data_IF_352856988850
#
_entry.id   IF_352856988850
#
_cell.length_a   1.000
_cell.length_b   1.000
_cell.length_c   1.000
_cell.angle_alpha   90.00
_cell.angle_beta   90.00
_cell.angle_gamma   90.00
#
_symmetry.space_group_name_H-M   'P 1'
#
loop_
_entity.id
_entity.type
_entity.pdbx_description
1 polymer ?
#
# COMPACT_ATOMS: atom_id res chain seq x y z
N UNK A 1 -10.89 35.31 -29.22
CA UNK A 1 -10.90 34.59 -27.54
C UNK A 1 -10.85 32.85 -28.47
N UNK A 2 -9.06 33.01 -28.36
CA UNK A 2 -8.75 31.72 -28.66
C UNK A 2 -6.86 31.58 -28.51
N UNK A 3 -6.74 32.03 -27.14
CA UNK A 3 -5.32 31.57 -26.13
C UNK A 3 -5.84 30.52 -25.53
N UNK A 4 -7.07 30.13 -25.13
CA UNK A 4 -7.59 29.37 -23.98
C UNK A 4 -7.34 27.74 -24.37
N UNK A 5 -7.86 27.71 -25.45
CA UNK A 5 -7.53 26.62 -26.19
C UNK A 5 -6.19 25.66 -26.28
N UNK A 6 -5.03 26.51 -26.97
CA UNK A 6 -3.48 26.40 -27.00
C UNK A 6 -3.27 25.94 -25.92
N UNK A 7 -3.11 26.78 -24.34
CA UNK A 7 -2.52 26.55 -23.58
C UNK A 7 -2.75 24.87 -22.54
N UNK A 8 -4.29 24.38 -23.17
CA UNK A 8 -4.47 22.89 -22.88
C UNK A 8 -3.80 21.20 -23.28
N UNK A 9 -3.68 22.13 -24.88
CA UNK A 9 -3.33 21.61 -25.89
C UNK A 9 -1.80 20.91 -25.61
N UNK A 10 -1.06 22.03 -24.83
CA UNK A 10 0.74 22.06 -24.98
C UNK A 10 0.87 21.49 -23.76
N UNK A 11 -0.02 21.99 -22.47
CA UNK A 11 0.19 21.14 -20.66
C UNK A 11 0.30 19.59 -21.34
N UNK A 12 -0.88 19.02 -21.65
CA UNK A 12 -1.39 17.84 -22.02
C UNK A 12 -0.19 16.94 -22.71
N UNK A 13 0.39 17.56 -24.16
CA UNK A 13 1.61 16.76 -24.72
C UNK A 13 2.47 16.96 -24.00
N UNK A 14 2.67 18.24 -22.59
CA UNK A 14 4.23 18.14 -22.28
C UNK A 14 4.05 16.96 -21.09
N UNK A 15 3.09 16.92 -20.04
CA UNK A 15 3.11 15.92 -19.10
C UNK A 15 2.98 14.60 -19.88
N UNK A 16 2.43 14.57 -21.53
CA UNK A 16 2.50 12.70 -21.86
C UNK A 16 3.71 12.45 -21.99
N UNK A 17 4.32 13.91 -22.87
CA UNK A 17 5.89 13.46 -22.76
C UNK A 17 6.96 13.35 -21.97
N UNK A 18 6.64 13.91 -20.84
CA UNK A 18 7.25 14.02 -20.00
C UNK A 18 7.11 12.46 -19.08
N UNK A 19 6.13 12.11 -18.81
CA UNK A 19 5.98 10.36 -18.15
C UNK A 19 6.13 9.27 -19.27
N UNK A 20 6.62 9.98 -20.77
CA UNK A 20 7.02 8.54 -21.63
C UNK A 20 8.44 8.81 -21.55
N UNK A 21 9.62 10.08 -21.20
CA UNK A 21 10.76 10.43 -21.32
C UNK A 21 10.93 9.62 -19.28
N UNK A 22 10.08 9.56 -18.66
CA UNK A 22 10.58 8.93 -16.70
C UNK A 22 9.95 7.84 -17.46
N UNK A 23 9.09 7.32 -17.86
CA UNK A 23 8.78 5.36 -18.51
C UNK A 23 10.38 5.06 -19.46
N UNK A 24 10.68 5.74 -20.45
CA UNK A 24 11.71 5.15 -20.53
C UNK A 24 13.10 5.27 -19.73
N UNK A 25 13.52 6.12 -18.79
CA UNK A 25 14.37 6.31 -17.72
C UNK A 25 14.28 4.69 -16.64
N UNK A 26 13.01 4.25 -16.67
CA UNK A 26 12.29 3.23 -15.82
C UNK A 26 12.65 2.02 -16.79
N UNK A 27 12.75 2.05 -17.59
CA UNK A 27 12.84 0.98 -18.35
C UNK A 27 14.03 0.28 -18.78
N UNK A 28 14.91 1.44 -18.67
CA UNK A 28 16.49 1.25 -19.10
C UNK A 28 17.33 0.50 -17.80
N UNK A 29 16.83 0.98 -16.57
CA UNK A 29 16.94 1.06 -15.02
C UNK A 29 16.53 -0.70 -14.73
N UNK A 30 15.42 -1.11 -15.38
CA UNK A 30 14.60 -2.44 -15.12
C UNK A 30 15.48 -3.39 -16.04
N UNK A 31 15.73 -3.59 -17.01
CA UNK A 31 16.59 -3.73 -18.06
C UNK A 31 17.92 -4.25 -17.33
N UNK A 32 18.41 -3.04 -16.37
CA UNK A 32 19.89 -3.48 -15.87
C UNK A 32 19.40 -4.35 -14.13
N UNK A 33 18.64 -3.49 -13.40
CA UNK A 33 18.24 -3.91 -11.67
C UNK A 33 17.64 -5.44 -12.03
N UNK A 34 16.98 -5.89 -12.61
CA UNK A 34 15.98 -6.65 -12.66
C UNK A 34 16.12 -7.91 -14.04
N UNK A 35 17.29 -8.29 -14.42
CA UNK A 35 17.80 -9.31 -16.00
C UNK A 35 16.67 -10.49 -15.86
N UNK A 36 16.27 -10.61 -14.16
CA UNK A 36 15.06 -11.63 -14.09
C UNK A 36 13.88 -11.55 -14.68
N UNK A 37 13.53 -10.45 -14.41
CA UNK A 37 11.72 -10.34 -15.04
C UNK A 37 11.64 -10.27 -16.66
N UNK A 38 10.47 -11.03 -16.75
CA UNK A 38 10.20 -10.54 -18.32
C UNK A 38 10.17 -9.15 -18.43
N UNK A 39 10.38 -9.24 -20.26
CA UNK A 39 10.07 -7.66 -20.48
C UNK A 39 8.47 -7.44 -20.30
N UNK A 40 7.58 -7.75 -20.33
CA UNK A 40 6.26 -8.07 -20.18
C UNK A 40 5.77 -7.34 -18.40
N UNK A 41 6.82 -8.54 -17.45
CA UNK A 41 6.92 -8.08 -16.05
C UNK A 41 7.50 -6.53 -15.86
N UNK A 42 8.49 -6.30 -16.49
CA UNK A 42 9.02 -4.86 -16.10
C UNK A 42 8.25 -3.71 -16.91
N UNK A 43 7.35 -3.89 -17.76
CA UNK A 43 6.31 -2.77 -18.25
C UNK A 43 5.51 -2.89 -17.41
N UNK A 44 5.12 -3.64 -16.97
CA UNK A 44 3.72 -3.76 -15.91
C UNK A 44 4.69 -3.44 -14.46
N UNK A 45 5.50 -3.12 -13.70
CA UNK A 45 6.07 -2.34 -12.73
C UNK A 45 6.12 -1.22 -13.38
N UNK A 46 6.53 -1.12 -14.50
CA UNK A 46 6.46 0.76 -15.20
C UNK A 46 5.11 1.22 -14.85
N UNK A 47 4.19 0.47 -15.44
CA UNK A 47 2.94 0.66 -15.17
C UNK A 47 2.68 1.08 -13.73
N UNK A 48 2.60 0.46 -13.30
CA UNK A 48 2.06 0.82 -11.57
C UNK A 48 3.15 1.47 -11.37
N UNK A 49 4.06 2.05 -11.21
CA UNK A 49 4.52 2.89 -10.67
C UNK A 49 4.20 4.40 -10.90
N UNK A 50 3.27 4.23 -12.10
CA UNK A 50 3.32 5.44 -12.80
C UNK A 50 1.92 5.95 -12.90
N UNK A 51 0.65 5.15 -12.59
CA UNK A 51 -0.63 5.00 -12.23
C UNK A 51 -0.47 5.34 -11.22
N UNK A 52 0.03 4.61 -9.98
CA UNK A 52 -0.10 5.46 -8.65
C UNK A 52 0.12 6.35 -8.27
N UNK A 53 0.71 7.24 -9.02
CA UNK A 53 1.47 8.65 -9.09
C UNK A 53 0.48 10.10 -10.02
N UNK A 54 -0.40 9.29 -10.40
CA UNK A 54 -1.02 10.56 -11.43
C UNK A 54 -2.13 11.00 -10.82
N UNK A 55 -2.06 11.76 -10.15
CA UNK A 55 -2.87 12.33 -9.57
C UNK A 55 -3.55 12.91 -10.93
N UNK A 56 -5.09 12.92 -11.50
CA UNK A 56 -5.48 13.04 -12.56
C UNK A 56 -5.53 14.20 -13.21
N UNK A 57 -4.83 15.45 -12.51
CA UNK A 57 -6.22 16.85 -13.08
C UNK A 57 -4.83 17.87 -13.02
N UNK A 58 -3.57 17.64 -12.44
CA UNK A 58 -2.67 18.60 -11.63
C UNK A 58 -1.79 19.07 -12.46
N UNK A 59 -1.54 20.25 -13.20
CA UNK A 59 0.49 20.77 -13.85
C UNK A 59 0.66 21.00 -12.82
N UNK A 60 1.88 19.32 -12.35
CA UNK A 60 2.95 19.61 -11.86
C UNK A 60 4.12 20.41 -12.06
N UNK A 61 4.21 20.94 -10.80
CA UNK A 61 5.35 21.75 -10.90
C UNK A 61 6.57 21.37 -11.02
N UNK A 62 7.86 21.90 -11.14
CA UNK A 62 8.86 20.65 -11.05
C UNK A 62 9.23 20.13 -9.68
N UNK A 63 8.46 20.50 -8.54
CA UNK A 63 8.79 20.16 -7.19
C UNK A 63 7.97 19.10 -6.64
N UNK A 64 6.66 19.25 -7.82
CA UNK A 64 5.75 17.88 -7.44
C UNK A 64 6.36 16.54 -8.38
N UNK A 65 6.94 17.50 -9.28
CA UNK A 65 7.60 16.09 -10.37
C UNK A 65 8.99 15.32 -9.54
N UNK A 66 9.49 15.95 -8.74
CA UNK A 66 10.41 15.62 -7.88
C UNK A 66 9.90 15.19 -6.79
N UNK A 67 9.13 15.38 -6.19
CA UNK A 67 8.10 14.38 -4.98
C UNK A 67 7.92 12.88 -5.38
N UNK A 68 7.06 13.02 -6.56
CA UNK A 68 6.25 11.91 -7.73
C UNK A 68 7.74 10.96 -7.83
N UNK A 69 8.63 11.68 -8.55
CA UNK A 69 9.69 10.61 -8.64
C UNK A 69 10.26 9.84 -7.05
N UNK A 70 10.54 10.53 -6.36
CA UNK A 70 10.66 10.02 -4.67
C UNK A 70 9.72 9.65 -4.95
N UNK A 71 8.73 9.56 -4.56
CA UNK A 71 6.82 8.39 -4.52
C UNK A 71 7.57 7.17 -5.18
N UNK A 72 7.77 7.42 -6.19
CA UNK A 72 8.28 5.60 -7.38
C UNK A 72 9.37 5.34 -6.99
N UNK A 73 10.52 6.45 -6.28
CA UNK A 73 11.54 5.16 -6.21
C UNK A 73 11.48 4.33 -4.58
N UNK A 74 10.95 5.40 -3.85
CA UNK A 74 10.52 4.46 -2.58
C UNK A 74 9.50 3.27 -2.91
N UNK A 75 8.79 3.34 -3.56
CA UNK A 75 7.63 2.20 -3.96
C UNK A 75 8.48 1.03 -4.68
N UNK A 76 9.52 1.61 -5.26
CA UNK A 76 10.25 0.28 -6.33
C UNK A 76 11.32 -0.41 -5.24
N UNK A 77 11.68 1.18 -4.07
CA UNK A 77 13.03 0.15 -3.13
C UNK A 77 12.01 -0.75 -2.49
N UNK A 78 10.77 -0.78 -1.78
CA UNK A 78 10.29 -1.83 -1.22
C UNK A 78 9.59 -2.94 -1.90
N UNK A 79 9.53 -3.11 -3.50
CA UNK A 79 9.10 -3.84 -4.61
C UNK A 79 10.31 -4.76 -4.23
N UNK A 80 11.48 -4.37 -5.09
CA UNK A 80 12.68 -4.61 -4.96
C UNK A 80 13.39 -5.60 -4.00
N UNK A 81 13.78 -4.77 -2.68
CA UNK A 81 13.74 -5.45 -1.22
C UNK A 81 12.83 -6.28 -0.76
N UNK A 82 11.90 -6.40 -1.39
CA UNK A 82 11.08 -7.16 -0.24
C UNK A 82 10.14 -8.22 -0.84
N UNK A 83 9.81 -8.14 -1.85
CA UNK A 83 8.58 -8.48 -2.32
C UNK A 83 8.97 -9.32 -3.70
N UNK A 84 9.82 -8.59 -4.94
CA UNK A 84 9.85 -8.90 -6.37
C UNK A 84 10.41 -10.17 -6.10
N UNK A 85 10.41 -11.80 -6.96
CA UNK A 85 10.83 -13.03 -7.22
C UNK A 85 10.57 -13.33 -5.85
N UNK A 86 9.52 -13.15 -5.05
CA UNK A 86 9.46 -13.94 -3.70
C UNK A 86 8.47 -14.36 -3.76
N UNK A 87 7.91 -16.08 -3.43
CA UNK A 87 6.69 -16.62 -3.11
C UNK A 87 6.03 -15.86 -2.43
N UNK A 88 4.66 -15.69 -2.12
CA UNK A 88 3.91 -15.61 -2.01
C UNK A 88 3.44 -15.98 -0.25
N UNK A 89 3.86 -16.80 0.34
CA UNK A 89 3.62 -16.94 1.47
C UNK A 89 4.80 -16.40 2.44
N UNK A 90 5.62 -16.74 1.43
CA UNK A 90 7.31 -15.54 2.33
C UNK A 90 7.20 -14.25 1.79
N UNK A 91 6.74 -13.67 1.09
CA UNK A 91 6.11 -12.45 0.86
C UNK A 91 5.11 -12.05 2.13
N UNK A 92 4.00 -12.17 2.07
CA UNK A 92 3.42 -12.09 3.18
C UNK A 92 3.78 -12.16 4.55
N UNK A 93 4.79 -13.21 4.99
CA UNK A 93 5.60 -13.20 6.05
C UNK A 93 6.55 -11.79 6.32
N UNK A 94 7.27 -10.93 5.13
CA UNK A 94 7.70 -9.67 5.24
C UNK A 94 6.70 -9.00 5.29
N UNK A 95 5.56 -8.57 4.89
CA UNK A 95 4.94 -7.48 4.78
C UNK A 95 4.13 -7.64 6.56
N UNK A 96 4.08 -8.64 7.13
CA UNK A 96 3.30 -8.82 8.35
C UNK A 96 4.70 -8.52 9.93
N UNK A 97 6.14 -8.91 9.31
CA UNK A 97 7.10 -8.58 10.10
C UNK A 97 7.95 -7.12 10.26
N UNK A 98 7.21 -6.55 8.76
CA UNK A 98 7.58 -4.86 8.76
C UNK A 98 6.49 -4.08 9.19
N UNK A 99 5.26 -4.31 9.18
CA UNK A 99 4.21 -3.66 10.42
C UNK A 99 4.45 -3.83 11.54
N UNK A 100 4.72 -4.59 12.17
CA UNK A 100 4.90 -5.46 13.18
C UNK A 100 6.47 -4.96 13.99
N UNK A 101 7.12 -4.14 13.29
CA UNK A 101 8.50 -3.42 13.55
C UNK A 101 8.12 -1.87 13.55
N UNK A 102 7.17 -1.66 12.92
CA UNK A 102 6.45 -0.28 12.67
C UNK A 102 5.35 -0.26 14.29
N UNK A 103 4.40 -1.11 14.32
CA UNK A 103 3.73 -1.24 15.64
C UNK A 103 4.31 -0.72 16.63
N UNK A 104 5.89 -1.61 16.82
CA UNK A 104 6.63 -1.57 18.06
C UNK A 104 7.15 -0.03 18.31
N UNK A 105 7.52 0.36 17.24
CA UNK A 105 8.60 1.82 17.47
C UNK A 105 7.60 3.09 17.77
N UNK A 106 6.05 3.14 17.38
CA UNK A 106 5.64 3.75 17.73
C UNK A 106 4.49 4.18 19.09
N UNK A 107 5.64 3.50 19.94
CA UNK A 107 5.33 3.86 21.55
C UNK A 107 3.94 3.15 21.94
N UNK A 108 3.50 2.09 20.84
CA UNK A 108 2.66 1.11 21.18
C UNK A 108 3.00 0.62 22.16
N UNK A 109 4.31 0.34 22.52
CA UNK A 109 4.74 -0.39 24.11
C UNK A 109 4.57 -0.33 25.06
N UNK A 110 3.28 0.32 25.46
CA UNK A 110 2.51 0.35 26.28
C UNK A 110 1.62 -0.95 26.24
N UNK A 111 1.43 -1.68 25.37
CA UNK A 111 0.70 -2.84 25.33
C UNK A 111 1.73 -3.56 25.02
N UNK A 112 2.63 -3.66 24.10
CA UNK A 112 3.59 -4.88 23.76
C UNK A 112 4.95 -5.10 24.94
N UNK A 113 5.01 -4.32 26.24
CA UNK A 113 5.66 -5.02 27.35
C UNK A 113 5.80 -6.22 27.96
N UNK A 114 6.33 -7.31 27.06
CA UNK A 114 6.35 -8.48 28.02
C UNK A 114 5.75 -9.73 28.51
N UNK A 115 5.02 -9.77 27.40
CA UNK A 115 4.52 -11.31 27.32
C UNK A 115 4.32 -12.30 25.32
N UNK A 116 4.75 -13.28 25.35
CA UNK A 116 4.79 -13.69 24.09
C UNK A 116 3.41 -14.18 23.68
N UNK A 117 2.32 -14.30 24.61
CA UNK A 117 0.82 -14.00 23.60
C UNK A 117 0.14 -12.83 23.30
N UNK A 118 1.10 -11.60 23.90
CA UNK A 118 0.59 -10.28 23.20
C UNK A 118 1.18 -10.13 21.97
N UNK A 119 2.94 -10.77 21.40
CA UNK A 119 2.88 -10.77 20.75
C UNK A 119 2.34 -11.56 19.28
N UNK A 120 1.44 -12.86 19.56
CA UNK A 120 0.63 -13.54 18.79
C UNK A 120 -0.80 -12.27 18.72
N UNK A 121 -1.02 -11.69 19.56
CA UNK A 121 -2.13 -11.24 19.37
C UNK A 121 -1.90 -9.66 18.40
N UNK A 122 -0.71 -9.23 18.59
CA UNK A 122 -0.20 -8.62 17.65
C UNK A 122 -0.01 -8.91 16.27
N UNK A 123 0.21 -10.28 15.69
CA UNK A 123 -0.24 -10.85 14.72
C UNK A 123 -1.00 -11.04 14.12
N UNK A 124 -2.05 -11.57 14.79
CA UNK A 124 -3.29 -12.32 14.72
C UNK A 124 -4.25 -10.21 14.26
N UNK A 125 -4.24 -9.43 14.86
CA UNK A 125 -4.47 -8.02 15.01
C UNK A 125 -4.31 -7.21 13.16
N UNK A 126 -2.34 -7.32 12.76
CA UNK A 126 -2.05 -7.06 11.79
C UNK A 126 -2.77 -7.99 10.82
N UNK A 127 -3.05 -9.29 10.63
CA UNK A 127 -3.73 -10.52 9.81
C UNK A 127 -5.26 -9.75 9.21
N UNK A 128 -6.38 -9.49 10.45
CA UNK A 128 -7.22 -8.62 10.47
C UNK A 128 -7.10 -7.33 10.12
N UNK A 129 -6.42 -6.59 10.47
CA UNK A 129 -6.08 -5.09 9.84
C UNK A 129 -5.82 -5.64 8.10
N UNK A 130 -5.42 -5.94 7.73
CA UNK A 130 -5.05 -6.51 6.32
C UNK A 130 -5.84 -7.05 5.83
N UNK A 131 -6.79 -7.81 6.33
CA UNK A 131 -8.29 -8.55 5.49
C UNK A 131 -8.96 -7.11 5.31
N UNK A 132 -9.43 -6.67 6.55
CA UNK A 132 -9.84 -5.57 6.08
C UNK A 132 -9.91 -4.42 5.41
N UNK A 133 -8.53 -4.44 5.12
CA UNK A 133 -8.16 -3.21 3.92
C UNK A 133 -8.53 -3.89 2.57
N UNK A 134 -7.78 -5.22 2.81
CA UNK A 134 -8.19 -5.99 1.38
C UNK A 134 -9.75 -6.32 1.18
N UNK A 135 -10.86 -5.95 2.54
CA UNK A 135 -12.33 -6.12 1.40
C UNK A 135 -13.04 -5.02 1.64
N UNK A 136 -12.48 -3.75 2.01
CA UNK A 136 -13.03 -2.88 2.77
C UNK A 136 -12.75 -1.55 2.04
N UNK A 137 -11.35 -1.16 2.13
CA UNK A 137 -10.60 -0.20 1.63
C UNK A 137 -10.58 0.42 0.18
N UNK A 138 -10.96 1.86 0.07
CA UNK A 138 -11.32 1.84 -1.27
C UNK A 138 -10.16 2.06 -2.22
N UNK A 139 -8.59 2.50 -1.24
CA UNK A 139 -7.15 2.66 -2.30
C UNK A 139 -7.08 1.71 -2.45
N UNK A 140 -7.33 0.41 -1.61
CA UNK A 140 -6.35 -1.15 -1.72
C UNK A 140 -7.28 -1.79 -2.64
N UNK A 141 -8.74 -1.23 -2.92
CA UNK A 141 -9.28 -2.14 -3.92
C UNK A 141 -8.88 -1.63 -5.13
N UNK A 142 -8.99 -0.37 -5.33
CA UNK A 142 -8.67 0.58 -6.77
C UNK A 142 -7.31 -0.57 -6.82
N UNK A 143 -5.88 -0.73 -5.84
CA UNK A 143 -4.88 -0.56 -6.64
C UNK A 143 -5.16 -2.24 -7.08
N UNK A 144 -5.92 -3.42 -6.17
CA UNK A 144 -6.54 -4.35 -6.42
C UNK A 144 -6.71 -5.02 -7.80
N UNK A 145 -8.03 -3.57 -8.56
CA UNK A 145 -8.18 -3.98 -10.14
C UNK A 145 -7.41 -3.65 -11.01
N UNK A 146 -6.60 -2.17 -10.59
CA UNK A 146 -5.10 -2.08 -11.44
C UNK A 146 -4.39 -3.06 -11.51
N UNK A 147 -3.77 -3.74 -10.55
CA UNK A 147 -2.79 -4.79 -10.55
C UNK A 147 -3.31 -5.73 -11.11
N UNK A 148 -4.31 -6.16 -11.32
CA UNK A 148 -5.23 -7.11 -12.37
C UNK A 148 -4.95 -7.14 -13.52
N UNK A 149 -5.49 -5.83 -13.93
CA UNK A 149 -5.34 -5.24 -15.78
C UNK A 149 -3.71 -5.58 -15.93
N UNK A 150 -3.08 -5.16 -14.80
CA UNK A 150 -1.42 -4.75 -15.62
C UNK A 150 -0.47 -6.03 -15.65
N UNK A 151 -0.72 -7.01 -15.33
CA UNK A 151 -0.09 -8.30 -15.28
C UNK A 151 -1.11 -9.55 -14.98
N UNK A 152 -0.84 -10.65 -15.69
CA UNK A 152 -1.36 -11.90 -15.58
C UNK A 152 -0.54 -12.75 -14.39
N UNK A 153 0.90 -12.33 -14.37
CA UNK A 153 1.75 -13.34 -13.39
C UNK A 153 1.51 -13.05 -12.16
N UNK A 154 0.58 -14.54 -11.31
CA UNK A 154 0.50 -14.23 -9.81
C UNK A 154 1.17 -13.81 -9.19
N UNK A 155 2.53 -14.01 -9.13
CA UNK A 155 3.79 -13.91 -8.32
C UNK A 155 3.93 -12.26 -8.18
N UNK A 156 3.55 -11.61 -9.67
CA UNK A 156 3.84 -10.21 -9.51
C UNK A 156 2.92 -9.39 -8.94
N UNK A 157 2.19 -10.11 -9.31
CA UNK A 157 0.46 -9.43 -9.04
C UNK A 157 0.71 -9.30 -6.89
N UNK A 158 0.85 -10.59 -6.27
CA UNK A 158 1.06 -10.60 -5.16
C UNK A 158 2.21 -9.47 -4.44
N UNK A 159 3.53 -9.79 -5.55
CA UNK A 159 4.39 -8.99 -4.81
C UNK A 159 3.78 -7.24 -5.06
N UNK A 160 3.56 -6.42 -6.08
CA UNK A 160 3.04 -5.53 -6.04
C UNK A 160 1.78 -4.88 -5.13
N UNK A 161 0.47 -5.88 -4.67
CA UNK A 161 0.04 -5.71 -3.70
C UNK A 161 0.11 -5.67 -2.28
N UNK A 162 1.00 -6.22 -2.19
CA UNK A 162 1.79 -6.47 -0.89
C UNK A 162 2.63 -5.26 -0.73
N UNK A 163 3.32 -4.85 -2.01
CA UNK A 163 4.23 -3.21 -1.81
C UNK A 163 3.10 -2.10 -1.81
N UNK A 164 1.90 -1.90 -2.27
CA UNK A 164 1.25 -0.78 -1.92
C UNK A 164 0.50 -1.43 -0.91
N UNK A 165 0.43 -2.05 0.03
CA UNK A 165 -0.12 -2.21 1.11
C UNK A 165 0.86 -1.75 2.50
N UNK A 166 2.34 -2.41 1.78
CA UNK A 166 3.44 -1.86 2.93
C UNK A 166 3.51 0.06 2.76
N UNK A 167 3.30 0.19 1.59
CA UNK A 167 3.44 1.83 1.26
C UNK A 167 2.37 2.52 1.61
N UNK A 168 1.22 2.12 1.66
CA UNK A 168 -0.11 2.68 2.51
C UNK A 168 0.02 2.69 3.75
N UNK A 169 0.46 1.76 4.71
CA UNK A 169 0.19 1.64 5.80
C UNK A 169 1.38 2.40 6.49
N UNK A 170 2.39 2.74 6.04
CA UNK A 170 3.85 3.67 6.42
C UNK A 170 3.63 5.00 5.82
N UNK A 171 2.54 5.56 4.96
CA UNK A 171 2.17 7.08 4.83
C UNK A 171 2.21 7.51 6.15
N UNK A 172 2.92 9.01 5.93
CA UNK A 172 2.68 9.56 7.32
C UNK A 172 1.36 10.10 6.97
N UNK A 173 0.67 10.14 8.17
CA UNK A 173 -0.55 11.60 8.33
C UNK A 173 -0.80 11.97 9.84
N UNK A 174 -0.72 13.32 10.11
CA UNK A 174 -0.01 13.98 10.91
C UNK A 174 1.48 13.66 12.11
N UNK A 175 2.17 13.25 10.98
CA UNK A 175 3.34 12.55 11.95
C UNK A 175 3.37 11.05 12.25
N UNK A 176 2.21 10.57 11.92
CA UNK A 176 2.07 9.45 12.32
C UNK A 176 1.62 8.55 11.39
N UNK A 177 2.01 7.01 10.94
CA UNK A 177 1.95 5.98 9.95
C UNK A 177 0.09 5.63 9.80
N UNK A 178 -0.17 5.67 9.09
CA UNK A 178 -1.46 5.25 8.82
C UNK A 178 -2.31 4.18 8.94
N UNK A 179 -0.62 2.42 9.26
CA UNK A 179 -1.41 1.77 10.11
C UNK A 179 -1.76 1.92 12.08
N UNK A 180 -0.81 3.33 12.51
CA UNK A 180 -1.28 3.56 13.57
C UNK A 180 -3.15 3.70 13.83
N UNK A 181 -3.92 4.58 12.91
CA UNK A 181 -4.92 4.95 13.23
C UNK A 181 -5.85 3.81 12.66
N UNK A 182 -5.46 2.36 11.75
CA UNK A 182 -5.72 1.63 12.09
C UNK A 182 -6.11 0.49 12.96
N UNK A 183 -4.79 0.58 13.59
CA UNK A 183 -4.60 0.05 15.10
C UNK A 183 -5.92 0.57 16.08
N UNK A 184 -5.45 1.61 16.29
CA UNK A 184 -7.00 2.44 17.24
C UNK A 184 -7.93 1.99 16.70
N UNK A 185 -8.35 2.22 15.62
CA UNK A 185 -10.09 1.59 15.14
C UNK A 185 -9.97 0.14 15.07
N UNK A 186 -9.33 -0.45 15.13
CA UNK A 186 -9.68 -2.16 15.37
C UNK A 186 -9.62 -2.54 16.90
N UNK A 187 -8.46 -1.47 17.82
CA UNK A 187 -8.67 -1.66 19.56
C UNK A 187 -10.40 -1.25 19.97
N UNK A 188 -10.65 -0.31 19.41
CA UNK A 188 -11.90 0.54 19.82
C UNK A 188 -13.19 -0.72 19.14
N UNK A 189 -12.97 -1.19 17.74
CA UNK A 189 -14.10 -2.40 17.23
C UNK A 189 -13.84 -3.63 18.32
N UNK A 190 -13.00 -4.18 18.63
CA UNK A 190 -13.35 -5.53 19.29
C UNK A 190 -13.49 -4.94 20.99
N UNK A 191 -13.05 -3.41 21.69
CA UNK A 191 -13.61 -3.70 22.86
C UNK A 191 -15.21 -3.35 22.67
N UNK A 192 -15.74 -2.67 21.47
CA UNK A 192 -17.27 -2.97 21.28
C UNK A 192 -18.14 -4.13 21.66
N UNK A 193 -16.80 -4.67 20.43
CA UNK A 193 -17.51 -6.41 20.31
C UNK A 193 -17.83 -7.37 21.55
N UNK A 194 -16.97 -7.09 23.03
CA UNK A 194 -16.91 -7.63 24.31
C UNK A 194 -17.96 -7.19 24.59
N UNK A 195 -18.28 -6.03 24.82
CA UNK A 195 -19.15 -5.34 25.35
C UNK A 195 -20.68 -6.13 24.85
N UNK A 196 -20.92 -5.86 23.96
CA UNK A 196 -21.87 -6.73 22.66
C UNK A 196 -22.48 -7.94 23.15
N UNK A 197 -20.90 -8.75 23.37
CA UNK A 197 -21.32 -10.21 23.58
C UNK A 197 -21.63 -10.35 25.19
N UNK A 198 -20.86 -9.56 26.25
CA UNK A 198 -21.52 -10.17 27.65
C UNK A 198 -22.62 -9.44 27.65
N UNK A 199 -23.72 -8.62 26.58
CA UNK A 199 -25.01 -8.30 26.91
C UNK A 199 -25.80 -9.60 26.31
N UNK A 200 -25.34 -10.17 25.59
CA UNK A 200 -26.32 -11.81 25.26
C UNK A 200 -26.15 -12.79 25.99
N UNK A 201 -25.16 -13.04 27.00
CA UNK A 201 -25.51 -13.91 28.26
C UNK A 201 -26.71 -13.55 29.35
N UNK A 202 -27.19 -12.38 29.43
CA UNK A 202 -27.88 -12.03 30.80
C UNK A 202 -29.24 -11.93 30.06
N UNK A 203 -29.53 -12.26 29.16
CA UNK A 203 -31.18 -12.23 28.28
C UNK A 203 -31.66 -13.10 28.66
N UNK A 204 -31.19 -14.42 28.82
CA UNK A 204 -32.33 -16.10 28.51
C UNK A 204 -31.60 -16.57 29.63
N UNK A 205 -31.71 -15.99 30.72
CA UNK A 205 -32.37 -16.63 32.24
C UNK A 205 -33.67 -15.96 33.05
N UNK A 206 -34.48 -15.62 32.46
CA UNK A 206 -35.53 -15.71 33.40
C UNK A 206 -36.69 -16.54 33.74
N UNK A 207 -36.86 -17.21 34.77
CA UNK A 207 -37.80 -18.53 34.90
C UNK A 207 -39.13 -17.99 34.58
N UNK A 208 -40.01 -18.73 33.88
CA UNK A 208 -41.78 -18.52 33.91
C UNK A 208 -42.23 -18.83 35.69
#
# INVERSE_FOLDING_TARGET
MSTLKQGFFECNFTMAMEAEKLAQSWRSRLAAECPEQSFANRESIINWLLLSNLKQDEILNPKEQEIIQQEMEYRYQILRQRYLGIAKERAYRNLITRLAMVTLRHKIQAWVALSQDRQRMVLDMLQEIIQELLQSDNYIQQQMACITELTTDDKLKNALLFTSIEEYCLRSVHNQPLLVYHLINYLKKSKKDELSSDTYWMADNRPV
#
